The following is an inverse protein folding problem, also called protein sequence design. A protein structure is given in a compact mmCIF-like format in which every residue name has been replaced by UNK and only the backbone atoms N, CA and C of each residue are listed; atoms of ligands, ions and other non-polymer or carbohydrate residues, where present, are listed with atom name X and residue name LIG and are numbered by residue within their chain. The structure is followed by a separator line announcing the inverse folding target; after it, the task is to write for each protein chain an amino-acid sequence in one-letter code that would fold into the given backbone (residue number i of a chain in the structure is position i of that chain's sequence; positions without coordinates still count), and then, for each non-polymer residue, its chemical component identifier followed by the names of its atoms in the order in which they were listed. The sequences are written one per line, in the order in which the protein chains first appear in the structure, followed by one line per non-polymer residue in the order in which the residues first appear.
data_IF_017077237495
#
_entry.id   IF_017077237495
#
_cell.length_a   1.000
_cell.length_b   1.000
_cell.length_c   1.000
_cell.angle_alpha   90.00
_cell.angle_beta   90.00
_cell.angle_gamma   90.00
#
_symmetry.space_group_name_H-M   'P 1'
#
loop_
_entity.id
_entity.type
_entity.pdbx_description
1 polymer ?
#
# COMPACT_ATOMS: atom_id res chain seq x y z
N UNK A 1 20.11 -27.12 1.85
CA UNK A 1 19.62 -27.09 3.36
C UNK A 1 19.57 -25.66 3.59
N UNK A 2 18.27 -25.06 3.49
CA UNK A 2 18.39 -23.63 3.26
C UNK A 2 18.06 -23.54 5.13
N UNK A 3 18.89 -22.73 5.92
CA UNK A 3 18.67 -22.43 7.08
C UNK A 3 18.55 -21.20 7.22
N UNK A 4 16.96 -20.82 7.30
CA UNK A 4 16.44 -19.69 8.07
C UNK A 4 17.10 -19.56 9.68
N UNK A 5 17.52 -18.74 9.63
CA UNK A 5 18.13 -18.24 11.32
C UNK A 5 16.69 -17.24 11.60
N UNK A 6 16.01 -16.09 11.06
CA UNK A 6 15.28 -15.63 11.60
C UNK A 6 13.78 -16.71 11.52
N UNK A 7 13.38 -17.45 12.52
CA UNK A 7 12.08 -18.12 12.66
C UNK A 7 11.27 -17.70 13.92
N UNK A 8 10.24 -18.45 14.61
CA UNK A 8 9.43 -18.31 15.22
C UNK A 8 9.87 -16.84 16.20
N UNK A 9 9.54 -15.79 16.18
CA UNK A 9 9.58 -14.72 16.57
C UNK A 9 8.62 -13.64 16.79
N UNK A 10 8.62 -12.95 17.94
CA UNK A 10 7.64 -12.04 17.86
C UNK A 10 7.88 -10.12 17.42
N UNK A 11 6.88 -8.97 17.53
CA UNK A 11 7.53 -8.07 17.23
C UNK A 11 6.55 -7.51 18.36
N UNK A 12 6.96 -6.35 19.51
CA UNK A 12 6.46 -5.66 20.17
C UNK A 12 6.79 -4.27 19.71
N UNK A 13 5.65 -3.19 20.02
CA UNK A 13 5.47 -1.84 20.30
C UNK A 13 5.58 -1.46 21.98
N UNK A 14 5.99 -0.56 22.08
CA UNK A 14 5.54 -0.27 23.96
C UNK A 14 6.56 1.63 23.66
N UNK A 15 6.03 2.06 24.58
CA UNK A 15 7.01 3.58 24.98
C UNK A 15 8.36 3.41 25.55
N UNK A 16 8.75 2.05 26.16
CA UNK A 16 9.76 2.08 26.84
C UNK A 16 10.17 1.32 26.84
N UNK A 17 11.84 0.35 26.85
CA UNK A 17 12.59 -0.66 26.79
C UNK A 17 12.18 -1.95 27.67
N UNK A 18 11.00 -1.39 28.40
CA UNK A 18 10.89 -2.60 29.07
C UNK A 18 9.63 -2.96 28.52
N UNK A 19 9.17 -4.25 28.99
CA UNK A 19 8.52 -5.44 28.21
C UNK A 19 6.87 -5.46 28.73
N UNK A 20 6.64 -4.23 30.17
CA UNK A 20 5.35 -4.66 30.69
C UNK A 20 4.38 -3.70 30.01
N UNK A 21 5.06 -2.69 29.32
CA UNK A 21 4.23 -1.76 28.84
C UNK A 21 4.57 -1.83 26.79
N UNK A 22 4.62 -2.70 26.76
CA UNK A 22 4.50 -3.78 25.22
C UNK A 22 3.42 -3.97 24.54
N UNK A 23 3.17 -3.60 23.42
CA UNK A 23 1.83 -3.97 22.87
C UNK A 23 2.36 -5.09 21.88
N UNK A 24 1.90 -6.29 21.69
CA UNK A 24 2.32 -7.66 20.68
C UNK A 24 1.87 -7.02 19.38
N UNK A 25 2.39 -6.36 18.42
CA UNK A 25 2.03 -6.17 17.18
C UNK A 25 1.82 -6.85 16.33
N UNK A 26 3.15 -7.89 16.14
CA UNK A 26 2.92 -9.41 15.43
C UNK A 26 3.50 -11.01 15.71
N UNK A 27 2.99 -11.93 15.13
CA UNK A 27 3.51 -13.04 15.81
C UNK A 27 4.03 -13.99 14.65
N UNK A 28 5.17 -14.51 14.15
CA UNK A 28 5.59 -15.09 12.83
C UNK A 28 6.29 -16.67 13.65
N UNK A 29 4.68 -17.85 13.48
CA UNK A 29 5.46 -19.04 14.44
C UNK A 29 5.66 -19.89 13.29
N UNK A 30 6.26 -19.59 12.24
CA UNK A 30 6.57 -20.66 10.67
C UNK A 30 8.35 -20.93 11.11
N UNK A 31 8.84 -21.86 11.14
CA UNK A 31 10.35 -22.09 10.94
C UNK A 31 10.79 -21.50 9.42
N UNK A 32 10.43 -21.38 8.80
CA UNK A 32 10.92 -20.42 7.27
C UNK A 32 9.97 -19.28 7.51
N UNK A 33 11.24 -18.26 6.86
CA UNK A 33 10.66 -16.52 6.78
C UNK A 33 11.72 -16.24 5.90
N UNK A 34 10.55 -15.66 4.72
CA UNK A 34 11.33 -14.85 3.63
C UNK A 34 10.83 -13.10 3.63
N UNK A 35 11.56 -12.45 3.41
CA UNK A 35 11.50 -10.78 3.21
C UNK A 35 9.86 -10.76 3.40
N UNK A 36 9.23 -9.93 3.99
CA UNK A 36 8.01 -9.74 3.42
C UNK A 36 7.44 -8.22 4.79
N UNK A 37 6.69 -7.28 4.48
CA UNK A 37 5.56 -6.53 5.08
C UNK A 37 4.93 -7.32 5.93
N UNK A 38 4.93 -6.78 7.10
CA UNK A 38 3.38 -7.40 8.11
C UNK A 38 2.96 -6.32 8.50
N UNK A 39 1.50 -6.26 9.05
CA UNK A 39 1.26 -5.58 9.66
C UNK A 39 1.15 -5.84 11.11
N UNK A 40 0.73 -4.93 11.69
CA UNK A 40 0.16 -5.12 13.21
C UNK A 40 -1.37 -5.69 13.53
N UNK A 41 -1.74 -6.24 14.30
CA UNK A 41 -3.13 -6.93 14.27
C UNK A 41 -4.17 -5.86 14.60
N UNK A 42 -3.31 -5.05 15.30
CA UNK A 42 -4.36 -3.94 16.10
C UNK A 42 -3.76 -2.81 15.55
N UNK A 43 -4.49 -1.52 15.47
CA UNK A 43 -3.48 -0.11 15.97
C UNK A 43 -2.44 -0.16 17.44
N UNK A 44 -1.65 0.46 17.33
CA UNK A 44 -0.55 0.29 18.43
C UNK A 44 0.67 1.70 18.03
N UNK A 45 0.56 2.69 19.51
CA UNK A 45 1.50 3.55 19.11
C UNK A 45 3.01 3.35 20.17
N UNK A 46 3.91 3.26 19.71
CA UNK A 46 5.20 3.38 21.10
C UNK A 46 6.21 4.13 20.16
N UNK A 47 7.40 4.44 20.97
CA UNK A 47 8.34 4.86 21.20
C UNK A 47 9.82 3.54 20.49
N UNK A 48 9.49 2.72 20.89
CA UNK A 48 10.28 1.60 20.81
C UNK A 48 9.36 0.28 19.95
N UNK A 49 10.19 -0.27 18.91
CA UNK A 49 9.93 -1.65 18.57
C UNK A 49 11.54 -2.74 19.02
N UNK A 50 10.62 -3.45 19.83
CA UNK A 50 11.50 -5.04 19.86
C UNK A 50 10.77 -5.99 19.40
N UNK A 51 12.18 -7.03 19.08
CA UNK A 51 11.85 -8.13 17.80
C UNK A 51 12.82 -8.92 19.39
N UNK A 52 12.03 -10.26 19.11
CA UNK A 52 12.51 -11.22 20.12
C UNK A 52 12.29 -12.94 19.15
N UNK A 53 13.18 -13.42 19.31
CA UNK A 53 12.84 -14.80 19.03
C UNK A 53 12.04 -15.56 20.44
N UNK A 54 11.59 -16.86 19.99
CA UNK A 54 10.68 -17.58 21.11
C UNK A 54 11.95 -18.43 21.58
N UNK A 55 12.83 -18.91 21.21
CA UNK A 55 14.50 -19.91 21.26
C UNK A 55 15.56 -19.23 21.52
N UNK A 56 16.56 -19.83 21.60
CA UNK A 56 17.80 -19.36 22.53
C UNK A 56 18.90 -19.80 21.65
N UNK A 57 18.70 -18.52 20.73
CA UNK A 57 19.57 -18.10 19.40
C UNK A 57 19.90 -16.35 19.50
N UNK A 58 20.94 -16.37 18.51
CA UNK A 58 21.60 -14.80 18.74
C UNK A 58 20.13 -14.57 17.20
N UNK A 59 19.89 -13.35 17.63
CA UNK A 59 18.59 -12.66 17.22
C UNK A 59 19.85 -11.84 15.54
N UNK A 60 19.58 -12.00 14.86
CA UNK A 60 20.39 -11.72 13.34
C UNK A 60 19.26 -11.42 12.48
N UNK A 61 19.54 -9.69 12.12
CA UNK A 61 18.20 -8.99 11.37
C UNK A 61 19.48 -8.60 10.10
N UNK A 62 19.18 -8.76 8.73
CA UNK A 62 20.08 -7.84 7.68
C UNK A 62 19.32 -6.59 7.73
N UNK A 63 17.76 -6.32 7.87
CA UNK A 63 17.07 -5.03 7.55
C UNK A 63 15.99 -5.08 8.37
N UNK A 64 15.78 -4.30 9.02
CA UNK A 64 14.31 -4.07 9.37
C UNK A 64 13.71 -2.66 9.18
N UNK A 65 12.32 -2.10 8.69
CA UNK A 65 11.80 -1.56 8.08
C UNK A 65 10.22 -1.14 8.88
N UNK A 66 10.17 0.36 9.35
CA UNK A 66 9.15 0.58 10.04
C UNK A 66 8.59 1.72 9.32
N UNK A 67 7.33 1.74 8.86
CA UNK A 67 6.28 1.95 8.14
C UNK A 67 5.21 2.82 8.62
N UNK A 68 4.96 4.25 8.54
CA UNK A 68 3.73 5.16 8.92
C UNK A 68 3.25 5.29 7.91
N UNK A 69 2.05 6.42 7.63
CA UNK A 69 1.21 6.49 7.41
C UNK A 69 1.73 8.32 6.89
N UNK A 70 1.79 8.58 5.90
CA UNK A 70 2.12 9.92 5.33
C UNK A 70 1.03 11.17 6.22
N UNK A 71 1.47 12.43 6.76
CA UNK A 71 0.70 13.04 7.13
C UNK A 71 -0.29 13.38 6.42
N UNK A 72 -1.73 13.75 7.10
CA UNK A 72 -3.07 13.92 6.35
C UNK A 72 -3.30 12.54 5.99
N UNK A 73 -3.07 11.14 6.66
CA UNK A 73 -3.47 10.06 5.71
C UNK A 73 -3.68 9.34 7.35
N UNK A 74 -4.57 8.32 7.43
CA UNK A 74 -4.31 7.37 8.33
C UNK A 74 -5.17 5.71 8.03
N UNK A 75 -5.47 4.70 9.00
CA UNK A 75 -6.15 3.33 8.64
C UNK A 75 -4.87 2.41 8.26
N UNK A 76 -5.43 1.82 7.30
CA UNK A 76 -5.09 0.44 6.64
C UNK A 76 -4.66 0.34 5.29
N UNK A 77 -2.88 0.45 4.87
CA UNK A 77 -2.71 0.88 3.94
C UNK A 77 -2.97 2.37 4.00
N UNK A 78 -3.00 3.19 4.45
CA UNK A 78 -2.88 5.01 4.72
C UNK A 78 -4.12 5.09 3.37
N UNK A 79 -5.03 4.15 3.91
CA UNK A 79 -6.23 4.65 2.57
C UNK A 79 -7.53 5.53 3.36
N UNK A 80 -7.02 5.89 4.08
CA UNK A 80 -8.12 6.87 4.81
C UNK A 80 -7.36 8.74 4.92
N UNK A 81 -8.26 9.54 4.59
CA UNK A 81 -8.06 10.87 4.68
C UNK A 81 -8.49 11.36 6.00
N UNK A 82 -7.43 12.18 6.36
CA UNK A 82 -8.31 12.76 7.80
C UNK A 82 -9.20 13.93 7.32
N UNK A 83 -9.84 13.96 8.09
CA UNK A 83 -11.14 14.72 8.22
C UNK A 83 -10.98 15.76 9.54
N UNK A 84 -10.09 16.20 9.53
CA UNK A 84 -9.93 16.95 10.56
C UNK A 84 -11.10 18.54 10.34
N UNK A 85 -11.47 19.10 11.13
CA UNK A 85 -12.18 20.04 11.46
C UNK A 85 -10.80 21.24 11.19
N UNK A 86 -10.18 21.13 11.16
CA UNK A 86 -8.98 22.15 10.98
C UNK A 86 -8.23 21.22 9.70
N UNK A 87 -8.44 21.94 8.80
CA UNK A 87 -7.55 21.47 7.58
C UNK A 87 -5.98 21.53 7.32
N UNK A 88 -5.32 21.75 8.24
CA UNK A 88 -3.87 21.77 8.50
C UNK A 88 -3.47 21.02 9.17
N UNK A 89 -4.19 20.46 10.36
CA UNK A 89 -4.16 19.76 11.70
C UNK A 89 -3.83 17.79 10.54
N UNK A 90 -2.67 17.59 11.38
CA UNK A 90 -2.15 15.97 10.84
C UNK A 90 -3.05 15.42 11.96
N UNK A 91 -3.88 14.32 11.18
CA UNK A 91 -4.79 13.45 12.23
C UNK A 91 -3.65 12.29 12.99
N UNK A 92 -3.78 11.37 13.93
CA UNK A 92 -3.45 10.53 14.14
C UNK A 92 -3.20 9.24 13.39
N UNK A 93 -2.41 8.72 12.79
CA UNK A 93 -2.20 7.96 11.94
C UNK A 93 -2.57 6.69 12.12
N UNK A 94 -3.10 6.34 13.45
CA UNK A 94 -3.41 5.02 13.22
C UNK A 94 -5.11 4.80 13.58
N UNK A 95 -5.84 5.63 14.40
CA UNK A 95 -6.99 6.05 14.02
C UNK A 95 -7.75 7.14 13.41
N UNK A 96 -6.80 7.95 13.27
CA UNK A 96 -7.50 9.13 12.51
C UNK A 96 -8.55 10.04 13.41
N UNK A 97 -8.06 10.22 14.81
CA UNK A 97 -8.56 11.05 15.68
C UNK A 97 -8.16 12.49 15.10
N UNK A 98 -8.77 13.75 15.70
CA UNK A 98 -8.14 14.93 15.72
C UNK A 98 -8.47 15.85 17.03
N UNK A 99 -7.67 16.80 17.17
CA UNK A 99 -7.91 17.64 18.63
C UNK A 99 -8.75 18.15 18.25
N UNK A 100 -8.95 18.92 16.83
CA UNK A 100 -9.94 20.06 16.87
C UNK A 100 -11.65 19.02 16.53
N UNK A 101 -11.90 17.76 16.87
CA UNK A 101 -12.55 16.98 16.22
C UNK A 101 -12.67 16.94 15.16
N UNK A 102 -13.63 15.83 14.25
CA UNK A 102 -14.17 15.44 12.78
C UNK A 102 -14.95 16.49 12.57
N UNK A 103 -14.63 17.11 11.12
CA UNK A 103 -15.44 17.19 10.44
C UNK A 103 -17.36 16.76 10.30
N UNK A 104 -17.91 16.99 10.99
CA UNK A 104 -19.04 16.71 10.81
C UNK A 104 -19.55 17.61 9.75
N UNK A 105 -20.18 17.60 8.52
CA UNK A 105 -20.96 18.09 7.68
C UNK A 105 -22.35 18.36 8.47
N UNK A 106 -22.67 19.67 8.90
CA UNK A 106 -23.57 19.30 9.04
C UNK A 106 -24.66 19.37 8.90
N UNK A 107 -25.24 18.15 8.32
CA UNK A 107 -26.50 17.95 6.76
C UNK A 107 -27.18 19.44 7.60
N UNK A 108 -28.03 20.50 6.12
CA UNK A 108 -28.63 21.59 6.54
C UNK A 108 -29.87 20.95 6.88
N UNK A 109 -30.73 20.99 7.95
CA UNK A 109 -31.89 20.60 8.54
C UNK A 109 -32.92 21.16 7.16
N UNK A 110 -33.05 21.09 5.90
CA UNK A 110 -33.75 20.68 4.97
C UNK A 110 -35.31 20.98 5.62
N UNK A 111 -36.18 22.09 5.75
CA UNK A 111 -37.45 22.09 6.02
C UNK A 111 -37.90 21.24 5.24
N UNK A 112 -38.58 20.33 5.24
CA UNK A 112 -39.53 19.37 4.71
C UNK A 112 -40.11 20.02 2.78
N UNK A 113 -38.99 19.46 2.38
CA UNK A 113 -39.29 20.37 0.92
C UNK A 113 -40.20 19.56 0.24
N UNK A 114 -41.20 20.42 -0.30
CA UNK A 114 -42.65 20.17 -1.18
C UNK A 114 -41.70 19.70 -3.02
N UNK A 115 -42.14 19.05 -2.94
CA UNK A 115 -41.34 17.92 -3.70
C UNK A 115 -41.56 18.64 -5.02
N UNK A 116 -41.01 19.70 -5.32
CA UNK A 116 -40.53 20.03 -7.07
C UNK A 116 -40.12 19.17 -7.60
N UNK A 117 -40.04 18.30 -8.70
CA UNK A 117 -38.71 17.53 -9.21
C UNK A 117 -38.19 18.28 -9.99
N UNK A 118 -37.44 18.77 -9.63
CA UNK A 118 -36.35 19.16 -10.61
C UNK A 118 -35.36 18.36 -10.82
N UNK A 119 -35.85 17.01 -12.13
CA UNK A 119 -34.57 16.50 -12.53
C UNK A 119 -33.69 16.71 -13.15
N UNK A 120 -32.52 16.47 -12.13
CA UNK A 120 -30.88 16.64 -12.96
C UNK A 120 -30.82 15.64 -13.33
N UNK A 121 -30.81 16.59 -14.78
CA UNK A 121 -30.05 15.45 -15.62
C UNK A 121 -28.51 15.57 -15.22
N UNK A 122 -28.03 14.30 -14.90
CA UNK A 122 -26.68 13.47 -14.39
C UNK A 122 -26.95 13.25 -15.94
N UNK A 123 -26.06 14.05 -17.18
CA UNK A 123 -25.44 13.55 -18.15
C UNK A 123 -24.35 12.45 -18.00
N UNK A 124 -25.02 11.40 -18.59
CA UNK A 124 -24.80 9.86 -18.42
C UNK A 124 -23.25 10.13 -19.60
N UNK A 125 -22.31 9.64 -19.26
CA UNK A 125 -21.18 9.74 -20.50
C UNK A 125 -21.67 8.91 -21.77
N UNK A 126 -21.98 9.07 -23.05
CA UNK A 126 -21.86 8.30 -23.55
C UNK A 126 -21.47 6.92 -23.62
N UNK A 127 -21.92 5.91 -23.96
CA UNK A 127 -21.30 4.24 -23.65
C UNK A 127 -20.02 4.72 -24.96
N UNK A 128 -20.21 5.44 -26.03
CA UNK A 128 -19.46 5.35 -27.11
C UNK A 128 -18.25 5.85 -27.04
N UNK A 129 -17.75 6.65 -25.95
CA UNK A 129 -16.49 7.08 -25.68
C UNK A 129 -15.71 6.14 -24.93
N UNK A 130 -16.42 5.75 -24.39
CA UNK A 130 -15.25 4.72 -23.45
C UNK A 130 -14.95 3.59 -24.31
N UNK A 131 -15.52 2.83 -24.78
CA UNK A 131 -15.45 2.26 -25.92
C UNK A 131 -13.81 2.60 -26.93
N UNK A 132 -14.44 3.53 -27.34
CA UNK A 132 -13.57 4.25 -28.31
C UNK A 132 -11.95 4.52 -27.31
N UNK A 133 -12.10 4.58 -26.08
CA UNK A 133 -10.42 4.57 -25.23
C UNK A 133 -9.90 3.58 -25.47
N UNK A 134 -10.75 2.38 -24.89
CA UNK A 134 -10.38 0.98 -24.38
C UNK A 134 -9.52 0.27 -26.19
N UNK A 135 -10.15 0.77 -26.96
CA UNK A 135 -9.58 0.09 -28.65
C UNK A 135 -8.15 0.62 -28.60
N UNK A 136 -8.39 2.40 -28.40
CA UNK A 136 -7.03 3.27 -28.64
C UNK A 136 -5.99 2.31 -27.69
N UNK A 137 -5.74 2.05 -26.72
CA UNK A 137 -5.14 1.28 -25.56
C UNK A 137 -4.56 -0.25 -26.20
N UNK A 138 -5.62 -0.96 -26.42
CA UNK A 138 -5.54 -2.08 -27.18
C UNK A 138 -4.50 -1.73 -28.05
N UNK A 139 -4.78 -0.95 -29.50
CA UNK A 139 -4.21 -0.44 -30.38
C UNK A 139 -2.24 -0.47 -30.12
N UNK A 140 -2.27 0.81 -29.34
CA UNK A 140 -0.93 1.13 -29.18
C UNK A 140 -0.04 -0.24 -28.26
N UNK A 141 -1.23 -1.19 -27.95
CA UNK A 141 -0.27 -2.37 -26.49
C UNK A 141 0.13 -3.37 -27.89
N UNK A 142 -0.74 -3.43 -28.99
CA UNK A 142 -0.41 -4.34 -29.94
C UNK A 142 1.25 -3.80 -30.83
N UNK A 143 0.97 -2.99 -31.18
CA UNK A 143 1.86 -1.65 -31.87
C UNK A 143 3.35 -2.32 -31.08
N UNK A 144 3.53 -1.90 -29.65
CA UNK A 144 4.28 -1.71 -28.99
C UNK A 144 4.91 -3.23 -29.23
N UNK A 145 3.96 -4.29 -28.72
CA UNK A 145 4.18 -5.91 -28.69
C UNK A 145 5.16 -5.93 -30.27
N UNK A 146 4.43 -5.70 -31.04
CA UNK A 146 4.83 -6.14 -32.42
C UNK A 146 5.89 -5.53 -32.31
N UNK A 147 6.79 -4.11 -32.53
CA UNK A 147 7.73 -3.85 -32.41
C UNK A 147 8.87 -4.29 -31.67
N UNK A 148 8.67 -4.97 -29.99
CA UNK A 148 9.89 -5.22 -29.53
C UNK A 148 10.11 -6.86 -30.19
N UNK A 149 8.83 -7.16 -30.63
CA UNK A 149 9.25 -8.25 -31.31
C UNK A 149 9.68 -8.54 -32.65
N UNK A 150 9.34 -7.53 -33.85
CA UNK A 150 11.05 -7.10 -34.89
C UNK A 150 11.93 -6.95 -34.25
N UNK A 151 12.20 -6.04 -33.56
CA UNK A 151 13.49 -5.51 -32.88
C UNK A 151 14.05 -6.78 -32.10
N UNK A 152 13.65 -7.90 -31.43
CA UNK A 152 13.93 -8.89 -31.21
C UNK A 152 14.34 -9.68 -32.49
N UNK A 153 13.84 -9.87 -33.51
CA UNK A 153 14.21 -10.53 -34.81
C UNK A 153 15.17 -9.65 -35.55
N UNK A 154 15.37 -8.57 -35.36
CA UNK A 154 16.42 -7.84 -36.41
C UNK A 154 17.78 -7.84 -35.43
N UNK A 155 17.83 -8.06 -34.18
CA UNK A 155 18.93 -8.45 -33.41
C UNK A 155 19.18 -9.81 -33.44
N UNK A 156 18.23 -10.96 -33.69
CA UNK A 156 18.73 -12.11 -33.60
C UNK A 156 19.48 -12.41 -35.23
N UNK A 157 18.69 -11.84 -36.20
CA UNK A 157 19.62 -11.67 -37.62
C UNK A 157 20.82 -10.83 -37.56
N UNK A 158 21.04 -9.85 -36.96
CA UNK A 158 22.34 -9.08 -37.07
C UNK A 158 22.92 -10.31 -35.99
N UNK A 159 22.48 -10.69 -34.96
CA UNK A 159 23.75 -11.90 -34.53
C UNK A 159 24.01 -13.56 -35.38
N UNK A 160 23.38 -13.22 -36.16
CA UNK A 160 23.94 -14.45 -37.21
C UNK A 160 24.45 -14.11 -38.30
N UNK A 161 24.41 -13.12 -38.87
CA UNK A 161 25.86 -12.63 -39.48
C UNK A 161 26.67 -12.21 -39.55
N UNK A 162 27.27 -12.13 -38.29
CA UNK A 162 28.79 -11.96 -37.64
C UNK A 162 29.45 -13.43 -37.06
N UNK A 163 28.57 -14.55 -36.94
CA UNK A 163 29.66 -15.65 -37.10
C UNK A 163 29.85 -16.26 -38.10
N UNK A 164 30.04 -15.77 -38.99
CA UNK A 164 30.08 -16.40 -40.43
C UNK A 164 30.92 -16.07 -41.50
N UNK A 165 31.88 -14.68 -40.50
CA UNK A 165 33.01 -14.49 -41.36
C UNK A 165 34.53 -14.71 -40.73
N UNK A 166 34.34 -15.68 -39.68
CA UNK A 166 35.76 -16.30 -38.97
C UNK A 166 35.72 -17.55 -39.02
N UNK A 167 36.39 -17.96 -40.77
CA UNK A 167 37.26 -19.48 -41.07
C UNK A 167 37.72 -19.03 -42.18
#
# INVERSE_FOLDING_TARGET
LDSFRLQKFYVLVGNSSSFDDAVECYTHNNTKFSSHIFHCTKPVVGSVVVVRLTHLEPLTLCEFRIYKCSDYRFGKDCSQECKCRNISEVCNPVTGACRSGKFVEKKPKVPPRNETTEMVTSEEPSSTIIALSVILIISICVIAVLGILLIQKSNFVNRFSITRLQF
#
